data_IF_892056058696
#
_entry.id   IF_892056058696
#
_cell.length_a   1.000
_cell.length_b   1.000
_cell.length_c   1.000
_cell.angle_alpha   90.00
_cell.angle_beta   90.00
_cell.angle_gamma   90.00
#
_symmetry.space_group_name_H-M   'P 1'
#
loop_
_entity.id
_entity.type
_entity.pdbx_description
1 polymer ?
#
# COMPACT_ATOMS: atom_id res chain seq x y z
N UNK A 1 3.82 2.88 -49.91
CA UNK A 1 4.83 2.80 -48.82
C UNK A 1 5.40 4.31 -47.61
N UNK A 2 5.36 4.75 -48.32
CA UNK A 2 5.58 6.37 -47.78
C UNK A 2 4.85 6.58 -46.45
N UNK A 3 3.45 6.79 -46.52
CA UNK A 3 2.13 7.32 -46.43
C UNK A 3 2.17 6.44 -44.84
N UNK A 4 2.05 4.65 -44.97
CA UNK A 4 1.55 4.19 -44.27
C UNK A 4 2.69 4.09 -43.02
N UNK A 5 4.39 4.67 -43.12
CA UNK A 5 5.34 4.62 -42.39
C UNK A 5 5.03 5.72 -41.86
N UNK A 6 4.76 7.07 -42.27
CA UNK A 6 4.30 7.84 -41.45
C UNK A 6 3.31 8.20 -40.29
N UNK A 7 2.20 7.37 -40.94
CA UNK A 7 1.23 6.78 -39.54
C UNK A 7 2.01 5.87 -38.60
N UNK A 8 2.66 5.12 -39.02
CA UNK A 8 2.88 3.46 -38.10
C UNK A 8 4.11 4.75 -36.67
N UNK A 9 4.92 5.69 -37.80
CA UNK A 9 5.65 6.56 -36.61
C UNK A 9 4.66 7.53 -35.37
N UNK A 10 3.77 7.78 -36.36
CA UNK A 10 2.64 9.06 -35.56
C UNK A 10 2.05 7.83 -34.45
N UNK A 11 1.60 6.55 -35.14
CA UNK A 11 1.35 5.75 -33.58
C UNK A 11 2.23 5.34 -32.29
N UNK A 12 3.28 5.10 -33.08
CA UNK A 12 4.70 4.97 -31.87
C UNK A 12 4.93 6.20 -31.01
N UNK A 13 4.47 7.33 -31.22
CA UNK A 13 4.94 8.61 -31.24
C UNK A 13 4.27 8.86 -30.20
N UNK A 14 3.09 8.85 -30.37
CA UNK A 14 1.38 8.79 -29.55
C UNK A 14 1.83 7.54 -28.30
N UNK A 15 1.55 6.32 -28.70
CA UNK A 15 2.35 5.45 -27.56
C UNK A 15 3.42 6.28 -26.44
N UNK A 16 3.98 6.29 -26.94
CA UNK A 16 5.68 6.85 -26.39
C UNK A 16 4.89 7.74 -25.41
N UNK A 17 4.83 9.26 -25.92
CA UNK A 17 3.61 10.17 -25.15
C UNK A 17 2.76 9.76 -24.00
N UNK A 18 2.08 8.52 -24.32
CA UNK A 18 0.76 8.03 -22.89
C UNK A 18 1.30 7.28 -21.95
N UNK A 19 2.46 6.66 -22.42
CA UNK A 19 2.85 5.84 -21.47
C UNK A 19 4.20 6.59 -20.83
N UNK A 20 4.68 8.15 -21.24
CA UNK A 20 5.72 9.44 -20.50
C UNK A 20 4.78 9.59 -19.50
N UNK A 21 3.38 10.16 -20.13
CA UNK A 21 2.12 10.86 -19.36
C UNK A 21 2.37 10.23 -17.96
N UNK A 22 1.57 9.48 -17.76
CA UNK A 22 1.21 7.86 -16.98
C UNK A 22 2.27 8.44 -15.67
N UNK A 23 3.86 8.41 -16.10
CA UNK A 23 4.77 8.43 -15.50
C UNK A 23 4.66 9.91 -14.68
N UNK A 24 3.96 11.02 -14.82
CA UNK A 24 4.41 11.87 -14.29
C UNK A 24 2.95 12.67 -14.63
N UNK A 25 1.96 12.18 -13.02
CA UNK A 25 0.72 13.16 -12.50
C UNK A 25 0.82 14.41 -12.47
N UNK A 26 1.98 15.05 -11.88
CA UNK A 26 2.11 16.18 -11.82
C UNK A 26 1.88 17.10 -13.19
N UNK A 27 1.35 16.70 -14.09
CA UNK A 27 1.09 17.22 -15.38
C UNK A 27 -0.51 17.35 -14.99
N UNK A 28 -1.04 16.67 -14.78
CA UNK A 28 -2.72 16.41 -14.18
C UNK A 28 -3.35 17.13 -13.51
N UNK A 29 -1.98 16.85 -12.01
CA UNK A 29 -3.03 17.33 -10.71
C UNK A 29 -2.24 18.08 -10.10
N UNK A 30 -2.93 19.39 -9.66
CA UNK A 30 -2.26 20.08 -8.87
C UNK A 30 -1.28 20.05 -7.66
N UNK A 31 -0.62 20.82 -7.01
CA UNK A 31 -0.33 20.46 -5.67
C UNK A 31 -0.94 21.25 -4.93
N UNK A 32 -1.53 20.63 -3.49
CA UNK A 32 -2.31 21.34 -2.77
C UNK A 32 -0.70 21.97 -1.83
N UNK A 33 -0.49 21.35 -0.80
CA UNK A 33 0.48 21.24 -0.31
C UNK A 33 1.43 20.36 0.28
N UNK A 34 2.16 20.72 0.97
CA UNK A 34 3.47 20.17 2.15
C UNK A 34 3.85 20.53 3.27
N UNK A 35 3.89 18.76 3.88
CA UNK A 35 3.56 18.82 5.58
C UNK A 35 4.82 17.76 5.35
N UNK A 36 5.88 18.08 6.59
CA UNK A 36 6.80 17.13 6.72
C UNK A 36 7.26 16.49 5.92
N UNK A 37 7.27 15.27 5.72
CA UNK A 37 7.91 14.38 4.71
C UNK A 37 6.78 13.66 3.41
N UNK A 38 5.90 14.93 3.50
CA UNK A 38 4.40 14.55 2.87
C UNK A 38 4.37 15.39 1.97
N UNK A 39 4.16 15.54 0.17
CA UNK A 39 3.51 16.01 -0.59
C UNK A 39 2.18 15.71 -0.95
N UNK A 40 1.16 16.38 -0.75
CA UNK A 40 -0.21 16.18 -1.29
C UNK A 40 -0.46 17.03 -2.63
N UNK A 41 -1.03 16.28 -3.63
CA UNK A 41 -1.48 16.47 -4.90
C UNK A 41 -3.13 16.15 -5.11
N UNK A 42 -3.75 17.27 -5.38
CA UNK A 42 -5.11 16.92 -5.77
C UNK A 42 -5.70 18.11 -6.85
N UNK A 43 -6.94 17.79 -7.51
CA UNK A 43 -7.47 19.01 -7.93
C UNK A 43 -9.11 19.16 -7.38
N UNK A 44 -9.25 18.39 -6.60
CA UNK A 44 -10.06 18.92 -5.26
C UNK A 44 -9.01 19.70 -4.11
N UNK A 45 -10.48 20.38 -3.27
CA UNK A 45 -9.42 21.79 -2.55
C UNK A 45 -9.27 21.19 -1.41
N UNK A 46 -8.19 21.31 -1.06
CA UNK A 46 -7.08 20.10 0.06
C UNK A 46 -6.67 21.32 1.28
N UNK A 47 -7.10 21.62 1.98
CA UNK A 47 -6.48 22.43 3.10
C UNK A 47 -6.07 21.73 3.94
N UNK A 48 -4.77 22.43 4.88
CA UNK A 48 -3.52 21.90 5.48
C UNK A 48 -3.96 22.27 7.12
N UNK A 49 -5.29 21.19 7.81
CA UNK A 49 -6.13 21.55 8.70
C UNK A 49 -5.85 20.33 9.85
N UNK A 50 -6.36 20.66 11.21
CA UNK A 50 -5.60 19.50 12.25
C UNK A 50 -5.76 18.10 11.82
N UNK A 51 -7.22 17.84 11.34
CA UNK A 51 -7.42 16.58 10.97
C UNK A 51 -6.59 15.99 9.27
N UNK A 52 -5.92 16.72 8.56
CA UNK A 52 -4.81 16.58 7.64
C UNK A 52 -3.60 15.97 8.38
N UNK A 53 -3.32 16.80 9.44
CA UNK A 53 -1.94 16.82 10.27
C UNK A 53 -1.83 15.73 10.88
N UNK A 54 -2.96 15.07 11.83
CA UNK A 54 -3.12 14.21 12.52
C UNK A 54 -2.95 12.91 11.90
N UNK A 55 -3.49 12.74 10.89
CA UNK A 55 -3.45 11.41 9.75
C UNK A 55 -1.92 11.31 9.11
N UNK A 56 -1.39 12.71 8.32
CA UNK A 56 0.17 12.35 8.15
C UNK A 56 1.11 12.20 9.56
N UNK A 57 0.72 12.29 10.05
CA UNK A 57 1.46 12.25 11.67
C UNK A 57 1.42 10.93 12.45
N UNK A 58 0.25 10.20 12.25
CA UNK A 58 -0.15 9.11 12.56
C UNK A 58 0.82 7.92 11.41
N UNK A 59 0.55 8.42 10.30
CA UNK A 59 1.41 7.86 8.94
C UNK A 59 2.79 7.87 9.27
N UNK A 60 3.21 9.00 9.77
CA UNK A 60 4.74 9.16 10.00
C UNK A 60 5.44 8.14 11.33
N UNK A 61 4.46 8.42 12.05
CA UNK A 61 4.80 7.31 13.16
C UNK A 61 4.78 5.82 12.39
N UNK A 62 3.54 5.39 12.16
CA UNK A 62 3.99 4.00 11.55
C UNK A 62 4.77 3.54 10.85
N UNK A 63 5.48 4.72 9.68
CA UNK A 63 6.72 4.00 9.15
C UNK A 63 7.95 4.37 9.80
N UNK A 64 8.26 4.85 10.69
CA UNK A 64 9.47 4.50 11.67
C UNK A 64 9.81 3.37 12.25
N UNK A 65 8.51 2.27 12.08
CA UNK A 65 8.48 1.32 12.77
C UNK A 65 8.97 0.34 11.62
N UNK A 66 9.33 0.88 10.46
CA UNK A 66 9.90 -0.26 9.60
C UNK A 66 11.31 -0.14 9.52
N UNK A 67 12.02 -1.25 9.83
CA UNK A 67 13.84 -1.58 9.42
C UNK A 67 14.15 -0.94 8.15
N UNK A 68 13.29 -0.63 7.42
CA UNK A 68 13.18 0.22 5.84
C UNK A 68 13.77 1.82 6.11
N UNK A 69 13.20 1.92 7.54
CA UNK A 69 12.80 3.29 7.71
C UNK A 69 13.83 4.79 7.44
N UNK A 70 13.31 6.10 6.94
CA UNK A 70 14.21 7.04 6.57
C UNK A 70 13.74 7.91 7.01
N UNK A 71 14.53 9.12 7.85
CA UNK A 71 13.98 10.37 7.93
C UNK A 71 14.07 11.08 6.58
N UNK A 72 14.91 11.14 5.94
CA UNK A 72 14.88 12.07 4.47
C UNK A 72 14.17 11.65 3.51
N UNK A 73 13.24 10.39 3.77
CA UNK A 73 12.42 9.91 2.90
C UNK A 73 10.86 10.90 2.27
N UNK A 74 10.88 11.41 1.16
CA UNK A 74 9.89 12.38 0.83
C UNK A 74 8.82 11.94 0.27
N UNK A 75 7.47 11.44 0.18
CA UNK A 75 6.60 11.03 -0.59
C UNK A 75 5.66 12.06 -1.07
N UNK A 76 5.30 11.61 -1.98
CA UNK A 76 3.97 12.20 -2.82
C UNK A 76 2.75 11.83 -2.84
N UNK A 77 1.92 12.63 -2.70
CA UNK A 77 0.49 11.38 -2.36
C UNK A 77 -0.70 12.35 -3.46
N UNK A 78 -0.99 11.39 -4.48
CA UNK A 78 -1.69 11.68 -5.21
C UNK A 78 -3.53 11.55 -5.37
N UNK A 79 -4.06 12.14 -5.05
CA UNK A 79 -5.68 11.80 -4.85
C UNK A 79 -6.01 12.27 -6.41
N UNK A 80 -6.63 11.43 -7.01
CA UNK A 80 -6.28 11.44 -8.46
C UNK A 80 -8.05 10.95 -9.06
N UNK A 81 -8.89 11.12 -8.20
CA UNK A 81 -10.29 10.80 -8.14
C UNK A 81 -11.34 11.84 -9.10
N UNK A 82 -11.62 11.75 -10.17
CA UNK A 82 -12.48 12.46 -11.18
C UNK A 82 -11.89 13.34 -11.88
N UNK A 83 -10.37 12.83 -12.05
CA UNK A 83 -8.96 13.53 -13.06
C UNK A 83 -9.09 12.86 -13.70
N UNK A 84 -8.77 13.85 -15.28
CA UNK A 84 -8.02 13.16 -16.17
C UNK A 84 -7.08 11.91 -16.06
N UNK A 85 -6.28 12.25 -15.41
CA UNK A 85 -5.13 11.21 -15.05
C UNK A 85 -5.51 9.92 -14.62
N UNK A 86 -6.57 9.28 -13.87
CA UNK A 86 -7.62 8.90 -13.53
C UNK A 86 -7.55 8.34 -14.55
N UNK A 87 -8.55 8.72 -15.59
CA UNK A 87 -9.16 8.41 -16.35
C UNK A 87 -7.63 7.33 -18.10
N UNK A 88 -6.63 8.17 -17.49
CA UNK A 88 -5.54 7.99 -18.41
C UNK A 88 -5.26 6.49 -17.84
N UNK A 89 -4.97 6.69 -16.02
CA UNK A 89 -4.39 5.22 -15.76
C UNK A 89 -5.54 4.39 -16.16
N UNK A 90 -6.47 4.45 -15.92
CA UNK A 90 -7.52 3.00 -16.43
C UNK A 90 -7.56 2.81 -17.92
N UNK A 91 -7.02 3.41 -18.44
CA UNK A 91 -7.15 2.71 -19.99
C UNK A 91 -6.14 1.60 -19.79
N UNK A 92 -5.00 1.51 -18.94
CA UNK A 92 -4.03 0.99 -18.81
C UNK A 92 -4.17 -0.01 -17.79
N UNK A 93 -5.55 -0.21 -17.41
CA UNK A 93 -5.95 -1.32 -16.27
C UNK A 93 -5.14 -0.78 -15.12
N UNK A 94 -4.44 0.14 -14.63
CA UNK A 94 -4.39 0.58 -13.25
C UNK A 94 -5.40 1.37 -12.32
N UNK A 95 -6.29 0.29 -12.54
CA UNK A 95 -7.69 0.55 -11.75
C UNK A 95 -7.69 0.23 -9.81
N UNK A 96 -6.21 -0.17 -9.37
CA UNK A 96 -5.92 0.07 -8.02
C UNK A 96 -6.40 1.11 -7.65
N UNK A 97 -7.41 0.98 -5.84
CA UNK A 97 -8.05 1.79 -5.21
C UNK A 97 -6.24 2.90 -4.47
N UNK A 98 -5.30 1.78 -4.53
CA UNK A 98 -3.91 2.50 -4.10
C UNK A 98 -3.11 1.85 -4.88
N UNK A 99 -1.96 2.70 -5.35
CA UNK A 99 -0.54 1.99 -6.07
C UNK A 99 0.73 3.05 -5.88
N UNK A 100 1.83 2.34 -5.46
CA UNK A 100 2.99 3.21 -5.37
C UNK A 100 3.87 2.77 -6.52
N UNK A 101 4.74 3.59 -6.80
CA UNK A 101 5.75 3.72 -7.88
C UNK A 101 6.82 4.52 -7.24
N UNK A 102 7.87 3.95 -6.57
CA UNK A 102 8.82 4.68 -5.55
C UNK A 102 8.69 5.92 -4.52
N UNK A 103 8.79 6.63 -4.76
CA UNK A 103 7.62 7.96 -3.55
C UNK A 103 6.53 8.59 -4.15
N UNK A 104 6.04 7.69 -4.92
CA UNK A 104 4.76 8.54 -5.73
C UNK A 104 3.66 7.76 -5.25
N UNK A 105 2.37 7.77 -4.78
CA UNK A 105 1.79 6.68 -4.49
C UNK A 105 0.09 7.54 -5.19
N UNK A 106 -0.06 7.17 -5.79
CA UNK A 106 -1.77 7.05 -6.34
C UNK A 106 -2.88 6.47 -5.62
N UNK A 107 -3.59 7.25 -5.35
CA UNK A 107 -5.13 6.81 -4.86
C UNK A 107 -6.51 7.21 -5.93
N UNK A 108 -7.10 6.28 -5.97
CA UNK A 108 -8.13 6.58 -7.33
C UNK A 108 -9.60 6.73 -6.29
N UNK A 109 -9.25 6.72 -4.93
CA UNK A 109 -10.60 6.91 -3.85
C UNK A 109 -10.30 9.00 -3.67
N UNK A 110 -11.45 9.02 -2.90
CA UNK A 110 -11.12 10.85 -2.87
C UNK A 110 -10.84 10.38 -0.94
N UNK A 111 -9.88 11.33 -0.35
CA UNK A 111 -10.13 11.16 0.96
C UNK A 111 -10.73 12.01 1.61
N UNK A 112 -10.88 11.73 2.80
CA UNK A 112 -12.17 11.87 4.14
C UNK A 112 -10.99 12.08 5.28
N UNK A 113 -10.62 12.92 5.18
CA UNK A 113 -9.57 13.46 6.44
C UNK A 113 -10.53 13.06 7.73
N UNK A 114 -11.31 14.12 7.53
CA UNK A 114 -12.18 13.88 9.23
C UNK A 114 -12.76 12.88 9.81
N UNK A 115 -13.12 11.64 8.97
CA UNK A 115 -13.45 10.19 9.00
C UNK A 115 -12.47 9.26 9.42
N UNK A 116 -10.85 9.65 8.46
CA UNK A 116 -9.40 8.66 8.04
C UNK A 116 -10.07 7.60 7.35
N UNK A 117 -10.44 8.13 6.06
CA UNK A 117 -11.19 7.49 5.16
C UNK A 117 -11.05 7.46 3.83
N UNK A 118 -10.34 6.65 2.94
CA UNK A 118 -10.35 6.84 1.26
C UNK A 118 -11.80 5.92 0.84
N UNK A 119 -12.62 6.76 -0.10
CA UNK A 119 -13.49 6.35 -0.48
C UNK A 119 -13.97 5.69 -1.52
N UNK A 120 -13.96 5.03 -2.69
CA UNK A 120 -13.87 4.62 -4.14
C UNK A 120 -15.16 4.52 -4.32
N UNK A 121 -15.58 5.95 -5.47
CA UNK A 121 -17.07 6.01 -6.26
C UNK A 121 -18.10 6.48 -4.85
N UNK A 122 -19.15 6.78 -5.36
CA UNK A 122 -20.02 7.72 -4.63
C UNK A 122 -20.96 6.21 -4.06
N UNK A 123 -21.17 4.82 -4.61
CA UNK A 123 -22.24 4.34 -3.92
C UNK A 123 -21.24 3.23 -3.46
N UNK A 124 -19.55 2.85 -3.37
CA UNK A 124 -19.01 1.75 -3.14
C UNK A 124 -18.95 1.70 -1.21
N UNK A 125 -19.41 0.57 -0.79
CA UNK A 125 -19.39 0.00 0.93
C UNK A 125 -17.73 0.12 1.35
N UNK A 126 -17.27 0.37 0.48
CA UNK A 126 -15.46 0.17 0.72
C UNK A 126 -15.40 1.22 1.06
N UNK A 127 -14.64 1.29 2.22
CA UNK A 127 -14.31 2.14 3.28
C UNK A 127 -12.99 1.62 3.95
N UNK A 128 -11.66 2.67 3.05
CA UNK A 128 -10.47 1.92 3.69
C UNK A 128 -10.29 2.65 4.60
N UNK A 129 -9.40 2.19 5.52
CA UNK A 129 -8.65 3.32 6.24
C UNK A 129 -7.77 4.30 5.94
N UNK A 130 -7.64 5.64 5.90
CA UNK A 130 -7.21 6.31 5.22
C UNK A 130 -5.22 6.37 5.65
N UNK A 131 -5.33 6.12 6.95
CA UNK A 131 -3.73 6.03 7.70
C UNK A 131 -3.21 4.99 7.35
N UNK A 132 -4.38 3.47 7.41
CA UNK A 132 -3.32 2.88 6.84
C UNK A 132 -3.09 1.99 5.45
N UNK A 133 -3.84 2.12 4.44
CA UNK A 133 -3.12 2.78 3.23
C UNK A 133 -2.23 3.21 2.55
N UNK A 134 -1.87 4.86 3.33
CA UNK A 134 -0.97 5.32 3.48
C UNK A 134 0.37 4.99 3.62
N UNK A 135 0.40 4.77 4.85
CA UNK A 135 1.29 3.49 5.59
C UNK A 135 1.78 2.35 5.09
N UNK A 136 1.10 1.89 4.10
CA UNK A 136 0.78 0.59 3.42
C UNK A 136 2.21 0.78 2.45
N UNK A 137 1.54 2.00 1.36
CA UNK A 137 1.97 2.34 0.20
C UNK A 137 3.36 3.15 0.50
N UNK A 138 3.19 3.76 1.86
CA UNK A 138 4.45 4.47 2.29
C UNK A 138 5.85 2.84 2.54
N UNK A 139 5.52 2.05 3.46
CA UNK A 139 6.40 0.99 3.32
C UNK A 139 6.79 0.48 2.34
N UNK A 140 6.20 0.17 0.95
CA UNK A 140 6.73 -0.29 -0.30
C UNK A 140 8.02 0.98 -0.78
N UNK A 141 7.60 2.32 -0.47
CA UNK A 141 8.49 3.00 -1.01
C UNK A 141 10.17 3.32 0.13
N UNK A 142 9.64 2.44 1.28
CA UNK A 142 10.58 2.22 2.03
C UNK A 142 11.33 1.46 1.70
N UNK A 143 10.74 0.24 1.32
CA UNK A 143 11.63 -0.98 1.11
C UNK A 143 12.14 -1.24 -0.71
N UNK A 144 11.48 -0.19 -1.23
CA UNK A 144 12.29 0.11 -2.87
C UNK A 144 13.82 0.93 -2.36
N UNK A 145 13.50 2.02 -1.45
CA UNK A 145 14.78 2.51 -1.21
C UNK A 145 16.12 2.09 -1.07
N UNK A 146 15.53 0.82 -0.27
CA UNK A 146 17.15 0.31 0.40
C UNK A 146 17.79 -1.13 -0.49
N UNK A 147 16.24 -1.91 -1.23
CA UNK A 147 17.06 -2.96 -1.98
C UNK A 147 17.09 -2.46 -3.72
N UNK A 148 16.80 -1.56 -3.91
CA UNK A 148 17.06 -1.10 -5.39
C UNK A 148 15.74 -1.57 -5.98
N UNK A 149 15.67 -1.48 -7.22
CA UNK A 149 13.97 -2.07 -8.15
C UNK A 149 14.27 -3.62 -8.06
N UNK A 150 15.36 -3.85 -8.44
CA UNK A 150 16.15 -5.21 -8.78
C UNK A 150 15.48 -6.02 -7.75
N UNK A 151 16.36 -5.66 -6.26
CA UNK A 151 15.98 -6.78 -5.32
C UNK A 151 14.15 -6.62 -5.08
N UNK A 152 13.75 -5.45 -5.06
CA UNK A 152 12.11 -5.30 -4.53
C UNK A 152 11.65 -6.55 -5.62
N UNK A 153 11.85 -6.02 -7.02
CA UNK A 153 10.97 -7.22 -7.94
C UNK A 153 11.33 -8.78 -7.89
N UNK A 154 12.49 -9.03 -6.85
CA UNK A 154 12.87 -10.27 -6.63
C UNK A 154 12.11 -10.88 -5.65
N UNK A 155 11.98 -9.95 -4.52
CA UNK A 155 11.66 -10.54 -3.38
C UNK A 155 9.17 -10.76 -3.97
N UNK A 156 9.34 -11.76 -3.18
CA UNK A 156 7.72 -12.86 -3.50
C UNK A 156 6.74 -11.70 -3.00
N UNK A 157 5.61 -11.55 -3.80
CA UNK A 157 4.46 -10.52 -3.19
C UNK A 157 4.42 -11.04 -1.81
N UNK A 158 3.87 -11.55 -1.21
CA UNK A 158 3.74 -12.37 -0.06
C UNK A 158 4.30 -11.26 1.28
N UNK A 159 5.87 -11.57 0.88
CA UNK A 159 6.70 -10.84 1.67
C UNK A 159 6.30 -8.75 1.77
N UNK A 160 6.40 -8.51 0.09
CA UNK A 160 5.92 -6.99 -0.25
C UNK A 160 4.85 -6.83 0.49
N UNK A 161 3.98 -7.54 0.54
CA UNK A 161 2.31 -7.22 0.94
C UNK A 161 2.17 -7.15 2.27
N UNK A 162 2.86 -8.30 2.96
CA UNK A 162 2.57 -8.54 3.95
C UNK A 162 3.58 -7.93 4.77
N UNK A 163 5.08 -7.59 4.76
CA UNK A 163 5.49 -6.52 5.42
C UNK A 163 4.76 -4.95 5.23
N UNK A 164 4.25 -4.85 4.38
CA UNK A 164 3.38 -3.47 4.15
C UNK A 164 2.40 -3.67 5.12
N UNK A 165 1.18 -4.13 5.48
CA UNK A 165 0.49 -4.54 5.99
C UNK A 165 0.87 -4.22 7.29
N UNK A 166 2.16 -5.08 7.67
CA UNK A 166 2.83 -5.17 9.33
C UNK A 166 2.87 -3.72 9.69
N UNK A 167 3.25 -2.71 8.79
CA UNK A 167 3.88 -1.77 8.89
C UNK A 167 2.78 -0.82 9.42
N UNK A 168 1.52 -0.92 8.57
CA UNK A 168 0.37 -0.03 8.82
C UNK A 168 -0.47 -0.57 9.60
N UNK A 169 -0.41 -1.87 10.25
CA UNK A 169 -1.34 -2.17 11.49
C UNK A 169 -0.59 -2.35 13.17
N UNK A 170 0.91 -1.96 12.76
CA UNK A 170 1.85 -2.55 14.02
C UNK A 170 1.52 -1.17 15.32
N UNK A 171 1.37 -0.14 14.78
CA UNK A 171 1.11 0.84 16.27
C UNK A 171 -0.65 0.59 16.73
N UNK A 172 -1.49 0.71 15.99
CA UNK A 172 -2.95 -0.13 16.67
C UNK A 172 -2.68 -1.85 17.46
N UNK A 173 -1.79 -2.43 16.72
CA UNK A 173 -1.42 -3.56 17.61
C UNK A 173 -0.82 -3.17 18.91
N UNK A 174 0.33 -2.62 18.69
CA UNK A 174 0.73 -2.37 20.26
C UNK A 174 -0.08 -2.05 21.52
N UNK A 175 -1.61 -1.02 20.86
CA UNK A 175 -1.97 -0.26 21.97
C UNK A 175 -3.47 -1.03 22.26
N UNK A 176 -3.87 -2.46 21.82
CA UNK A 176 -4.58 -3.52 22.32
C UNK A 176 -4.69 -5.09 22.36
N UNK A 177 -5.40 -5.06 23.09
CA UNK A 177 -4.98 -6.35 23.19
C UNK A 177 -5.50 -7.38 22.28
N UNK A 178 -4.28 -7.91 21.38
CA UNK A 178 -4.67 -8.37 20.16
C UNK A 178 -3.80 -9.85 20.22
N UNK A 179 -4.18 -10.33 19.49
CA UNK A 179 -3.75 -12.06 19.87
C UNK A 179 -3.72 -12.44 18.19
N UNK A 180 -2.52 -13.09 17.70
CA UNK A 180 -2.36 -13.31 16.03
C UNK A 180 -2.73 -14.78 15.97
N UNK A 181 -3.76 -15.44 17.20
CA UNK A 181 -3.66 -16.55 17.08
C UNK A 181 -5.19 -16.13 16.58
N UNK A 182 -6.14 -15.53 16.98
CA UNK A 182 -7.14 -15.15 16.96
C UNK A 182 -8.03 -14.41 15.33
N UNK A 183 -6.53 -13.73 14.92
CA UNK A 183 -6.52 -13.77 13.48
C UNK A 183 -6.64 -14.60 12.63
N UNK A 184 -5.38 -15.47 13.04
CA UNK A 184 -4.95 -16.70 12.39
C UNK A 184 -6.40 -17.53 12.31
N UNK A 185 -7.30 -18.02 13.06
CA UNK A 185 -8.43 -17.86 13.16
C UNK A 185 -9.86 -18.01 12.15
N UNK A 186 -9.54 -16.26 12.68
CA UNK A 186 -10.09 -15.43 11.55
C UNK A 186 -9.89 -15.39 9.65
N UNK A 187 -8.65 -15.58 9.82
CA UNK A 187 -8.33 -15.73 8.39
C UNK A 187 -8.58 -17.33 7.75
N UNK A 188 -8.48 -18.31 8.74
CA UNK A 188 -9.23 -19.99 8.14
C UNK A 188 -10.46 -19.82 8.15
N UNK A 189 -11.42 -19.14 8.99
CA UNK A 189 -12.77 -19.10 8.90
C UNK A 189 -13.56 -18.25 7.58
N UNK A 190 -12.62 -17.30 7.13
CA UNK A 190 -13.12 -16.79 5.96
C UNK A 190 -13.36 -16.88 4.71
N UNK A 191 -14.49 -17.08 4.25
CA UNK A 191 -14.93 -17.66 2.86
C UNK A 191 -14.57 -16.17 1.61
N UNK A 192 -15.01 -14.98 2.06
CA UNK A 192 -15.04 -14.29 1.37
C UNK A 192 -14.23 -13.66 1.15
N UNK A 193 -13.80 -13.03 -0.11
CA UNK A 193 -12.80 -12.29 -0.85
C UNK A 193 -12.08 -10.95 0.33
N UNK A 194 -13.00 -10.58 0.78
CA UNK A 194 -12.70 -9.26 1.54
C UNK A 194 -12.70 -9.91 2.93
N UNK A 195 -12.22 -9.14 3.88
CA UNK A 195 -12.09 -9.60 5.49
C UNK A 195 -12.22 -8.63 6.11
N UNK A 196 -12.95 -8.38 6.73
CA UNK A 196 -13.19 -7.34 8.08
C UNK A 196 -12.27 -7.63 9.25
N UNK A 197 -11.31 -6.83 9.42
CA UNK A 197 -10.16 -6.70 10.11
C UNK A 197 -10.42 -6.58 11.58
N UNK A 198 -9.93 -6.58 12.93
CA UNK A 198 -10.07 -6.46 14.29
C UNK A 198 -10.43 -4.96 14.66
N UNK A 199 -9.88 -4.60 13.57
CA UNK A 199 -9.78 -2.42 13.42
C UNK A 199 -10.88 -2.15 12.84
N UNK A 200 -12.12 -2.91 12.15
CA UNK A 200 -13.07 -2.55 11.20
C UNK A 200 -12.90 -2.09 10.27
N UNK A 201 -11.35 -2.13 9.73
CA UNK A 201 -11.44 -2.08 8.25
C UNK A 201 -11.62 -3.18 7.18
N UNK A 202 -11.48 -3.27 6.47
CA UNK A 202 -11.48 -3.99 4.86
C UNK A 202 -10.19 -4.26 4.53
N UNK A 203 -9.72 -5.95 4.26
CA UNK A 203 -8.71 -6.35 4.12
C UNK A 203 -8.98 -7.53 2.64
N UNK A 204 -8.33 -7.78 1.82
CA UNK A 204 -8.58 -8.79 1.24
C UNK A 204 -7.87 -10.05 1.60
N UNK A 205 -8.39 -11.36 1.95
CA UNK A 205 -8.24 -12.36 2.31
C UNK A 205 -6.40 -12.70 2.14
N UNK A 206 -6.14 -12.12 1.04
CA UNK A 206 -4.84 -12.73 0.67
C UNK A 206 -3.99 -11.47 1.18
N UNK A 207 -4.47 -10.31 1.90
CA UNK A 207 -3.31 -9.63 2.58
C UNK A 207 -3.39 -9.88 3.69
N UNK A 208 -4.36 -10.29 3.94
CA UNK A 208 -4.25 -10.81 5.44
C UNK A 208 -3.34 -11.77 5.70
N UNK A 209 -3.73 -12.79 4.91
CA UNK A 209 -2.37 -13.74 4.93
C UNK A 209 -1.40 -13.47 5.13
N UNK A 210 -1.25 -12.56 3.82
CA UNK A 210 0.75 -12.23 4.18
C UNK A 210 0.78 -11.37 5.38
N UNK A 211 0.26 -10.53 5.72
CA UNK A 211 0.15 -10.28 6.96
C UNK A 211 0.33 -11.15 8.45
N UNK A 212 0.04 -12.10 8.29
CA UNK A 212 -0.13 -12.79 9.52
C UNK A 212 0.82 -14.08 9.46
N UNK A 213 1.68 -14.25 8.46
CA UNK A 213 2.81 -14.73 7.64
C UNK A 213 3.88 -14.00 8.08
N UNK A 214 4.11 -13.08 8.31
CA UNK A 214 5.34 -11.70 8.35
C UNK A 214 4.94 -11.70 9.90
N UNK A 215 4.01 -11.66 10.35
CA UNK A 215 3.73 -11.17 12.16
C UNK A 215 4.30 -12.19 12.69
N UNK A 216 4.08 -13.75 12.49
CA UNK A 216 4.49 -14.22 12.87
C UNK A 216 5.80 -14.63 12.91
N UNK A 217 6.50 -15.12 11.36
CA UNK A 217 7.82 -14.94 11.63
C UNK A 217 8.75 -13.48 12.48
N UNK A 218 8.19 -12.53 12.29
CA UNK A 218 9.20 -11.12 13.01
C UNK A 218 8.65 -11.33 14.69
N UNK A 219 7.43 -11.53 15.01
CA UNK A 219 6.73 -11.33 16.33
C UNK A 219 7.04 -12.80 17.18
N UNK A 220 6.80 -13.64 16.61
CA UNK A 220 7.32 -15.28 17.32
C UNK A 220 8.13 -15.60 17.02
N UNK A 221 8.61 -15.94 15.59
CA UNK A 221 9.99 -16.62 15.37
C UNK A 221 10.71 -15.52 15.50
N UNK A 222 10.92 -14.29 15.57
CA UNK A 222 11.92 -13.42 15.96
C UNK A 222 13.05 -13.18 14.92
N UNK A 223 12.40 -13.36 13.61
CA UNK A 223 13.59 -13.11 12.34
C UNK A 223 13.17 -11.84 11.93
N UNK A 224 13.95 -11.20 11.23
CA UNK A 224 14.49 -9.48 11.07
C UNK A 224 13.94 -9.98 9.54
N UNK A 225 13.41 -8.63 8.95
CA UNK A 225 12.67 -8.58 8.01
C UNK A 225 13.94 -8.93 6.32
N UNK A 226 15.14 -8.59 6.64
CA UNK A 226 16.54 -8.84 6.01
C UNK A 226 16.54 -10.46 5.67
N UNK A 227 16.64 -11.39 6.62
CA UNK A 227 16.69 -12.56 6.88
C UNK A 227 15.49 -13.39 6.20
N UNK A 228 14.18 -12.87 6.03
CA UNK A 228 12.86 -12.75 5.95
C UNK A 228 13.01 -13.13 4.45
N UNK A 229 13.92 -12.05 3.62
CA UNK A 229 13.46 -11.47 2.31
C UNK A 229 14.43 -12.89 1.76
N UNK A 230 15.91 -12.65 1.88
CA UNK A 230 17.40 -13.90 1.91
C UNK A 230 16.92 -15.07 1.81
N UNK A 231 15.88 -15.80 2.79
CA UNK A 231 15.30 -16.83 2.96
C UNK A 231 14.39 -17.88 1.94
N UNK A 232 15.03 -18.21 0.88
CA UNK A 232 14.47 -18.75 0.01
C UNK A 232 13.38 -20.03 -0.05
N UNK A 233 13.50 -20.53 1.13
CA UNK A 233 13.05 -21.86 1.58
C UNK A 233 11.74 -21.64 2.10
N UNK A 234 11.42 -20.21 2.60
CA UNK A 234 10.31 -19.72 3.21
C UNK A 234 9.10 -19.81 2.24
N UNK A 235 8.07 -20.55 2.67
CA UNK A 235 6.83 -20.87 1.58
C UNK A 235 5.60 -20.75 2.21
N UNK A 236 4.69 -19.59 1.73
CA UNK A 236 3.55 -19.50 3.01
C UNK A 236 2.77 -20.58 3.51
N UNK A 237 2.35 -21.63 2.66
CA UNK A 237 1.92 -22.75 3.15
C UNK A 237 2.82 -23.46 4.10
N UNK A 238 4.07 -23.71 4.19
CA UNK A 238 4.51 -24.07 5.33
C UNK A 238 4.26 -23.59 6.74
N UNK A 239 4.68 -22.39 6.68
CA UNK A 239 4.03 -21.17 7.39
C UNK A 239 3.22 -21.43 8.51
N UNK A 240 2.19 -21.31 7.60
CA UNK A 240 0.31 -21.59 7.95
C UNK A 240 0.20 -23.09 8.75
N UNK A 241 0.89 -24.02 7.85
CA UNK A 241 1.05 -25.74 8.86
C UNK A 241 1.82 -24.99 10.13
N UNK A 242 3.41 -25.03 10.20
CA UNK A 242 3.56 -24.26 11.43
C UNK A 242 3.05 -23.38 12.84
N UNK A 243 2.53 -22.19 11.94
CA UNK A 243 1.20 -21.47 13.00
C UNK A 243 0.33 -22.63 13.55
N UNK A 244 -0.10 -23.41 12.42
CA UNK A 244 -1.32 -24.10 13.01
C UNK A 244 -0.63 -25.03 14.28
N UNK A 245 0.29 -25.22 14.45
CA UNK A 245 0.79 -26.54 15.20
C UNK A 245 1.22 -25.66 16.11
N UNK A 246 1.56 -24.66 15.96
CA UNK A 246 1.66 -23.75 17.54
C UNK A 246 0.65 -23.04 18.08
N UNK A 247 -0.09 -22.80 17.79
CA UNK A 247 -1.56 -22.42 18.63
C UNK A 247 -1.72 -23.65 18.84
N UNK A 248 -2.25 -24.64 18.16
CA UNK A 248 -2.77 -26.01 18.70
C UNK A 248 -2.37 -26.51 20.06
N UNK A 249 -1.00 -26.48 20.49
CA UNK A 249 -0.16 -26.48 20.91
C UNK A 249 -0.24 -25.39 22.48
N UNK A 250 -0.69 -24.04 22.31
CA UNK A 250 -0.47 -22.75 22.98
C UNK A 250 -2.04 -22.84 23.88
N UNK A 251 -3.33 -23.53 23.15
CA UNK A 251 -4.33 -23.66 23.86
C UNK A 251 -4.24 -24.69 24.88
#
# INVERSE_FOLDING_TARGET
MRFLRRILISIIVSIVLLIGAVQFPKLFIKKAFTYKAFTLYSNDQLDLNESVKNILDSVQSNLKHSEFHRENLKLELYFVQGSLYEKLIALFGMNNIASSKFNKHIYTGKPIFDQNVLKKGSNSIEWLNLIQIISHEGAHSQMYKDHSIVGFMKTPSWINEGYAEYISYKPIRENQNYFLSELFIKYESANDFWVKTEFGSMTPKLYLRDRILIEYLIDIRKMDILSIIEDQSLKPEMILEEMKEHFEKTE
#
